data_IF_455320204260
#
_entry.id   IF_455320204260
#
_cell.length_a   1.000
_cell.length_b   1.000
_cell.length_c   1.000
_cell.angle_alpha   90.00
_cell.angle_beta   90.00
_cell.angle_gamma   90.00
#
_symmetry.space_group_name_H-M   'P 1'
#
loop_
_entity.id
_entity.type
_entity.pdbx_description
1 polymer ?
#
# COMPACT_ATOMS: atom_id res chain seq x y z
N UNK A 1 -32.33 19.51 -16.78
CA UNK A 1 -31.42 19.42 -15.26
C UNK A 1 -30.23 18.78 -15.59
N UNK A 2 -29.13 19.24 -15.79
CA UNK A 2 -27.83 18.63 -15.90
C UNK A 2 -26.90 18.48 -14.50
N UNK A 3 -26.95 17.01 -14.20
CA UNK A 3 -26.53 16.57 -13.10
C UNK A 3 -24.73 17.03 -12.97
N UNK A 4 -24.18 18.03 -12.17
CA UNK A 4 -23.40 18.67 -12.47
C UNK A 4 -22.29 17.31 -11.52
N UNK A 5 -21.79 16.69 -12.30
CA UNK A 5 -20.55 15.51 -11.84
C UNK A 5 -19.53 16.55 -10.94
N UNK A 6 -19.80 15.96 -9.91
CA UNK A 6 -18.82 16.62 -8.86
C UNK A 6 -17.27 15.60 -9.30
N UNK A 7 -16.87 16.05 -9.92
CA UNK A 7 -15.28 16.14 -9.91
C UNK A 7 -14.71 16.41 -9.23
N UNK A 8 -14.54 15.78 -7.63
CA UNK A 8 -13.95 16.23 -6.22
C UNK A 8 -13.11 14.95 -6.19
N UNK A 9 -11.94 15.22 -6.49
CA UNK A 9 -10.85 14.37 -6.33
C UNK A 9 -9.97 14.14 -4.53
N UNK A 10 -10.90 12.99 -4.35
CA UNK A 10 -10.67 12.59 -2.66
C UNK A 10 -9.55 13.55 -1.99
N UNK A 11 -10.61 14.33 -1.14
CA UNK A 11 -9.72 15.19 -0.34
C UNK A 11 -9.04 14.12 0.95
N UNK A 12 -7.75 14.28 0.91
CA UNK A 12 -7.35 13.02 1.77
C UNK A 12 -6.40 13.48 3.20
N UNK A 13 -6.62 12.91 4.00
CA UNK A 13 -6.56 13.83 5.37
C UNK A 13 -5.19 14.15 5.22
N UNK A 14 -4.01 13.88 5.16
CA UNK A 14 -2.97 14.70 4.61
C UNK A 14 -2.85 16.47 3.96
N UNK A 15 -3.92 16.49 3.34
CA UNK A 15 -4.32 17.25 3.18
C UNK A 15 -5.20 18.68 4.10
N UNK A 16 -5.14 18.11 5.23
CA UNK A 16 -6.33 18.69 6.00
C UNK A 16 -5.56 19.32 6.90
N UNK A 17 -5.94 20.83 7.25
CA UNK A 17 -4.77 21.49 8.13
C UNK A 17 -4.65 21.10 9.71
N UNK A 18 -5.10 20.13 10.19
CA UNK A 18 -5.39 19.70 11.30
C UNK A 18 -4.44 18.45 11.31
N UNK A 19 -3.76 17.49 10.46
CA UNK A 19 -3.05 16.74 9.84
C UNK A 19 -2.08 16.40 11.08
N UNK A 20 -1.29 16.95 11.19
CA UNK A 20 -0.17 17.49 12.37
C UNK A 20 -0.93 17.16 13.81
N UNK A 21 -2.16 17.48 14.16
CA UNK A 21 -2.49 18.03 15.55
C UNK A 21 -3.22 16.20 15.53
N UNK A 22 -4.18 15.61 14.44
CA UNK A 22 -4.52 14.25 14.60
C UNK A 22 -3.32 13.21 15.18
N UNK A 23 -2.16 13.62 14.50
CA UNK A 23 -0.99 12.74 14.67
C UNK A 23 -0.54 12.60 16.29
N UNK A 24 -0.47 14.13 16.86
CA UNK A 24 -0.41 14.20 17.83
C UNK A 24 -1.06 13.67 18.90
N UNK A 25 -2.32 13.81 18.33
CA UNK A 25 -3.73 13.73 19.04
C UNK A 25 -3.48 11.53 19.68
N UNK A 26 -3.59 11.10 18.32
CA UNK A 26 -3.59 9.54 18.37
C UNK A 26 -2.27 9.44 18.76
N UNK A 27 -0.78 9.65 19.15
CA UNK A 27 0.30 9.12 19.87
C UNK A 27 -0.07 9.58 21.20
N UNK A 28 -1.06 10.67 21.80
CA UNK A 28 -1.29 10.84 23.24
C UNK A 28 -2.53 9.89 23.62
N UNK A 29 -3.43 9.10 23.04
CA UNK A 29 -4.75 8.47 23.02
C UNK A 29 -4.19 7.07 23.16
N UNK A 30 -2.91 6.59 22.04
CA UNK A 30 -2.65 5.21 21.97
C UNK A 30 -1.23 4.86 22.35
N UNK A 31 -0.35 6.00 22.97
CA UNK A 31 0.75 5.66 23.20
C UNK A 31 2.14 5.04 21.82
N UNK A 32 1.47 5.01 20.59
CA UNK A 32 2.11 5.75 19.60
C UNK A 32 2.78 6.79 19.06
N UNK A 33 4.28 6.57 18.99
CA UNK A 33 4.84 7.55 18.11
C UNK A 33 4.28 8.20 17.35
N UNK A 34 3.95 9.68 17.46
CA UNK A 34 3.38 10.52 15.79
C UNK A 34 3.82 10.13 15.19
N UNK A 35 4.99 10.04 14.60
CA UNK A 35 6.03 9.59 13.65
C UNK A 35 5.88 8.33 12.80
N UNK A 36 5.53 7.12 13.67
CA UNK A 36 5.27 6.00 13.65
C UNK A 36 3.59 5.63 13.03
N UNK A 37 2.75 6.64 13.83
CA UNK A 37 1.18 6.86 12.80
C UNK A 37 1.36 7.64 11.69
N UNK A 38 2.27 8.05 11.15
CA UNK A 38 2.18 9.10 10.34
C UNK A 38 2.99 7.97 9.01
N UNK A 39 4.20 7.52 9.67
CA UNK A 39 4.52 6.11 8.44
C UNK A 39 3.70 5.28 8.16
N UNK A 40 2.89 4.93 9.37
CA UNK A 40 1.82 3.71 8.88
C UNK A 40 0.67 4.04 7.85
N UNK A 41 0.02 5.48 8.02
CA UNK A 41 -0.48 6.51 7.24
C UNK A 41 0.21 6.35 5.65
N UNK A 42 1.41 6.60 5.58
CA UNK A 42 1.54 7.14 4.11
C UNK A 42 1.93 5.46 3.15
N UNK A 43 2.31 4.22 4.21
CA UNK A 43 2.51 2.78 3.69
C UNK A 43 1.07 2.46 3.01
N UNK A 44 -0.14 2.74 4.01
CA UNK A 44 -1.73 2.87 3.63
C UNK A 44 -2.31 3.45 2.24
N UNK A 45 -1.50 4.74 2.36
CA UNK A 45 -2.04 5.76 1.30
C UNK A 45 -0.95 5.32 -0.28
N UNK A 46 0.07 4.90 0.19
CA UNK A 46 0.84 4.00 -1.62
C UNK A 46 -0.33 2.83 -1.46
N UNK A 47 -0.82 1.72 -0.97
CA UNK A 47 -1.20 1.13 -0.83
C UNK A 47 -2.59 1.09 -1.82
N UNK A 48 -3.37 1.84 -0.93
CA UNK A 48 -4.47 2.80 -2.11
C UNK A 48 -4.57 3.08 -2.85
N UNK A 49 -3.26 4.29 -3.33
CA UNK A 49 -2.96 4.33 -4.68
C UNK A 49 -2.60 3.30 -5.64
N UNK A 50 -2.15 2.02 -5.39
CA UNK A 50 -1.97 1.12 -6.46
C UNK A 50 -3.00 0.51 -6.40
N UNK A 51 -4.09 0.39 -5.68
CA UNK A 51 -4.90 -0.48 -5.69
C UNK A 51 -6.43 0.20 -6.85
N UNK A 52 -6.13 1.92 -6.80
CA UNK A 52 -7.10 2.92 -7.36
C UNK A 52 -6.51 2.81 -9.00
N UNK A 53 -5.13 2.51 -8.95
CA UNK A 53 -4.31 2.80 -10.61
C UNK A 53 -5.06 1.41 -11.27
N UNK A 54 -5.32 0.17 -10.49
CA UNK A 54 -5.52 -0.65 -11.23
C UNK A 54 -4.08 -1.89 -11.56
N UNK A 55 -3.40 -1.64 -11.06
CA UNK A 55 -1.99 -2.66 -10.94
C UNK A 55 -2.48 -4.09 -10.03
N UNK A 56 -2.04 -4.98 -11.31
CA UNK A 56 -1.81 -6.50 -10.63
C UNK A 56 -0.81 -6.29 -9.66
N UNK A 57 -0.86 -6.68 -8.49
CA UNK A 57 0.30 -6.20 -7.55
C UNK A 57 -0.51 -7.58 -6.01
N UNK A 58 0.78 -8.12 -5.69
CA UNK A 58 1.00 -8.36 -4.45
C UNK A 58 2.08 -8.28 -3.53
N UNK A 59 1.37 -8.30 -2.54
CA UNK A 59 2.10 -7.53 -0.55
C UNK A 59 2.91 -8.78 -0.33
N UNK A 60 4.19 -8.25 0.10
CA UNK A 60 4.88 -9.42 0.51
C UNK A 60 6.02 -8.76 2.02
N UNK A 61 6.55 -10.00 2.22
CA UNK A 61 7.21 -9.74 3.71
C UNK A 61 6.32 -9.30 5.08
N UNK A 62 7.51 -8.31 5.95
CA UNK A 62 6.67 -7.70 7.15
C UNK A 62 5.35 -7.32 6.92
N UNK A 63 5.05 -6.95 6.06
CA UNK A 63 4.09 -5.79 5.86
C UNK A 63 2.87 -6.51 5.51
N UNK A 64 2.94 -7.54 4.67
CA UNK A 64 1.76 -8.56 4.07
C UNK A 64 1.04 -9.36 5.83
N UNK A 65 2.29 -9.70 6.55
CA UNK A 65 2.15 -10.35 7.57
C UNK A 65 1.23 -9.43 8.75
N UNK A 66 1.40 -8.46 8.63
CA UNK A 66 0.89 -7.04 9.88
C UNK A 66 -0.33 -6.79 8.75
N UNK A 67 -0.14 -6.67 7.62
CA UNK A 67 -1.79 -5.58 7.17
C UNK A 67 -2.55 -6.75 6.96
N UNK A 68 -2.01 -7.63 5.89
CA UNK A 68 -2.85 -8.78 5.03
C UNK A 68 -3.75 -9.79 6.09
N UNK A 69 -2.84 -10.64 7.35
CA UNK A 69 -2.97 -11.67 7.95
C UNK A 69 -3.05 -10.87 9.29
N UNK A 70 -2.44 -10.05 9.79
CA UNK A 70 -2.68 -9.25 11.29
C UNK A 70 -1.81 -10.44 11.92
N UNK A 71 -0.85 -11.02 11.45
CA UNK A 71 -0.10 -12.28 12.17
C UNK A 71 0.89 -11.40 13.08
N UNK A 72 1.50 -9.93 12.56
CA UNK A 72 2.73 -9.58 13.64
C UNK A 72 1.69 -7.80 13.71
N UNK A 73 2.26 -7.55 14.95
CA UNK A 73 1.32 -6.12 15.52
C UNK A 73 2.65 -5.38 16.02
N UNK A 74 3.77 -5.17 14.77
CA UNK A 74 4.61 -4.40 14.97
C UNK A 74 4.40 -2.87 13.58
N UNK A 75 5.12 -2.05 13.46
CA UNK A 75 5.06 -0.87 12.48
C UNK A 75 6.40 -1.52 11.46
N UNK A 76 5.68 -1.44 10.37
CA UNK A 76 6.82 -1.73 8.97
C UNK A 76 7.15 -0.84 8.50
N UNK A 77 8.73 -0.82 8.79
CA UNK A 77 9.57 0.42 7.95
C UNK A 77 9.31 0.19 6.22
N UNK A 78 9.61 -0.91 5.80
CA UNK A 78 9.60 -1.18 4.18
C UNK A 78 8.58 -1.37 3.99
N UNK A 79 8.31 -1.37 2.59
CA UNK A 79 6.98 -2.11 2.04
C UNK A 79 7.41 -3.19 0.95
N UNK A 80 6.99 -4.29 0.67
CA UNK A 80 7.72 -5.42 -0.28
C UNK A 80 6.33 -5.29 -1.22
N UNK A 81 6.83 -4.69 -2.54
CA UNK A 81 5.65 -4.68 -3.85
C UNK A 81 5.88 -5.53 -4.64
N UNK A 82 5.53 -7.07 -5.47
CA UNK A 82 5.45 -7.43 -6.43
C UNK A 82 4.42 -6.90 -7.37
N UNK A 83 4.78 -6.35 -8.17
CA UNK A 83 3.91 -6.16 -9.76
C UNK A 83 3.93 -6.52 -10.80
N UNK A 84 2.74 -7.31 -10.78
CA UNK A 84 2.23 -7.76 -11.98
C UNK A 84 2.85 -7.08 -13.41
N UNK A 85 3.27 -7.73 -14.27
CA UNK A 85 3.53 -7.07 -15.52
C UNK A 85 2.29 -7.18 -16.54
N UNK A 86 1.89 -6.40 -16.96
CA UNK A 86 1.00 -6.68 -18.07
C UNK A 86 1.23 -7.81 -19.08
N UNK A 87 0.75 -8.84 -19.72
CA UNK A 87 0.88 -10.10 -20.01
C UNK A 87 1.58 -9.73 -21.56
N UNK A 88 0.59 -8.62 -21.92
CA UNK A 88 1.86 -8.19 -23.59
C UNK A 88 3.18 -7.69 -23.10
N UNK A 89 3.55 -7.45 -22.40
CA UNK A 89 5.19 -7.68 -22.27
C UNK A 89 6.17 -8.72 -22.38
N UNK A 90 5.36 -9.88 -22.15
CA UNK A 90 6.03 -11.39 -22.34
C UNK A 90 7.53 -11.38 -21.26
N UNK A 91 7.44 -10.62 -20.41
CA UNK A 91 8.46 -10.94 -19.00
C UNK A 91 8.08 -11.77 -18.33
N UNK A 92 9.22 -12.36 -17.96
CA UNK A 92 9.36 -13.40 -17.00
C UNK A 92 9.54 -13.08 -16.02
N UNK A 93 8.64 -13.32 -15.45
CA UNK A 93 8.21 -12.96 -13.48
C UNK A 93 8.94 -13.72 -12.56
N UNK A 94 9.71 -14.24 -13.20
CA UNK A 94 10.28 -15.59 -12.18
C UNK A 94 11.42 -16.04 -12.56
N UNK A 95 12.60 -15.04 -13.44
CA UNK A 95 13.75 -15.87 -13.61
C UNK A 95 14.93 -16.84 -13.51
N UNK A 96 14.39 -17.26 -12.60
CA UNK A 96 15.52 -18.38 -11.56
C UNK A 96 14.40 -19.81 -11.71
N UNK A 97 13.83 -19.69 -12.64
CA UNK A 97 12.58 -20.82 -12.90
C UNK A 97 13.30 -21.67 -14.15
N UNK A 98 14.35 -21.95 -14.38
CA UNK A 98 15.29 -22.41 -15.91
C UNK A 98 15.24 -24.02 -14.90
N UNK A 99 14.69 -24.95 -14.93
CA UNK A 99 15.11 -26.17 -15.05
C UNK A 99 14.07 -26.83 -14.94
N UNK A 100 13.08 -26.63 -16.07
CA UNK A 100 11.98 -28.31 -16.47
C UNK A 100 12.53 -28.58 -17.59
N UNK A 101 12.79 -29.74 -17.60
CA UNK A 101 13.46 -30.58 -19.08
C UNK A 101 12.07 -30.75 -19.36
N UNK A 102 12.40 -30.66 -20.92
CA UNK A 102 11.35 -30.78 -21.56
C UNK A 102 11.46 -32.67 -21.88
N UNK A 103 10.03 -32.88 -21.79
CA UNK A 103 10.12 -34.31 -22.03
C UNK A 103 10.20 -34.41 -23.67
N UNK A 104 11.36 -35.63 -24.13
CA UNK A 104 10.99 -35.32 -25.25
C UNK A 104 9.82 -36.33 -25.95
#
# INVERSE_FOLDING_TARGET
>A
MIGKKRNTSPDYLHNHKDFTSLLSITESETGILAGLVEKDYWITHVLYGLNITGFDFELKGGTSLSKGYGIIHRFSEDIDIHIKPPATFGINEYPRTRNKIMPI
#
